data_IF_950805134768
#
_entry.id   IF_950805134768
#
_cell.length_a   1.000
_cell.length_b   1.000
_cell.length_c   1.000
_cell.angle_alpha   90.00
_cell.angle_beta   90.00
_cell.angle_gamma   90.00
#
_symmetry.space_group_name_H-M   'P 1'
#
loop_
_entity.id
_entity.type
_entity.pdbx_description
1 polymer ?
#
# COMPACT_ATOMS: atom_id res chain seq x y z
N UNK A 1 34.66 21.95 -35.00
CA UNK A 1 33.13 21.77 -34.48
C UNK A 1 33.67 21.17 -33.25
N UNK A 2 33.08 21.73 -32.02
CA UNK A 2 33.20 21.49 -30.96
C UNK A 2 32.83 19.99 -29.83
N UNK A 3 33.48 19.49 -29.85
CA UNK A 3 33.16 17.93 -29.42
C UNK A 3 33.49 17.66 -28.00
N UNK A 4 33.78 18.70 -27.42
CA UNK A 4 34.53 18.95 -26.55
C UNK A 4 33.90 19.12 -25.07
N UNK A 5 32.78 20.25 -24.83
CA UNK A 5 32.28 20.58 -23.85
C UNK A 5 31.11 19.61 -23.18
N UNK A 6 30.25 18.43 -24.48
CA UNK A 6 29.53 17.64 -23.57
C UNK A 6 29.89 16.86 -22.58
N UNK A 7 31.15 16.07 -23.21
CA UNK A 7 31.86 15.14 -22.40
C UNK A 7 32.73 16.01 -20.72
N UNK A 8 32.90 16.79 -21.07
CA UNK A 8 33.78 17.54 -19.61
C UNK A 8 32.39 17.75 -18.60
N UNK A 9 31.20 18.03 -19.37
CA UNK A 9 30.31 18.06 -18.66
C UNK A 9 29.57 16.94 -17.68
N UNK A 10 30.02 15.85 -18.62
CA UNK A 10 29.13 14.19 -17.91
C UNK A 10 30.65 13.83 -17.17
N UNK A 11 32.00 13.89 -17.19
CA UNK A 11 33.17 13.92 -16.11
C UNK A 11 32.73 14.71 -14.96
N UNK A 12 32.09 16.01 -15.04
CA UNK A 12 31.62 16.19 -13.41
C UNK A 12 31.15 16.34 -12.92
N UNK A 13 29.53 15.90 -13.67
CA UNK A 13 28.09 15.27 -13.29
C UNK A 13 28.64 13.91 -12.54
N UNK A 14 29.57 12.90 -13.34
CA UNK A 14 29.75 12.03 -12.69
C UNK A 14 30.76 11.95 -11.08
N UNK A 15 31.31 12.90 -11.03
CA UNK A 15 32.34 13.28 -10.82
C UNK A 15 31.50 13.41 -8.54
N UNK A 16 30.43 14.53 -8.91
CA UNK A 16 29.83 15.23 -7.99
C UNK A 16 28.35 13.83 -8.02
N UNK A 17 27.73 12.79 -8.59
CA UNK A 17 26.95 12.03 -8.07
C UNK A 17 28.27 11.00 -7.21
N UNK A 18 29.22 10.72 -7.37
CA UNK A 18 30.25 9.46 -6.98
C UNK A 18 30.72 10.61 -5.63
N UNK A 19 30.87 12.21 -5.78
CA UNK A 19 31.16 12.52 -4.26
C UNK A 19 30.05 12.61 -3.14
N UNK A 20 28.95 13.17 -4.01
CA UNK A 20 27.59 12.87 -2.85
C UNK A 20 27.27 11.41 -1.90
N UNK A 21 27.32 10.05 -3.54
CA UNK A 21 27.63 8.76 -2.74
C UNK A 21 28.50 8.22 -1.53
N UNK A 22 30.03 8.58 -2.10
CA UNK A 22 31.06 8.57 -1.10
C UNK A 22 30.63 9.24 0.50
N UNK A 23 30.07 10.57 0.28
CA UNK A 23 29.78 11.38 1.74
C UNK A 23 28.56 10.72 2.13
N UNK A 24 27.24 10.44 1.61
CA UNK A 24 26.26 9.10 2.52
C UNK A 24 27.11 7.97 2.80
N UNK A 25 27.51 7.38 2.16
CA UNK A 25 28.41 5.99 2.92
C UNK A 25 29.24 6.49 4.25
N UNK A 26 29.86 7.43 4.33
CA UNK A 26 30.80 7.95 5.64
C UNK A 26 29.80 8.23 6.12
N UNK A 27 28.38 8.93 6.07
CA UNK A 27 27.41 9.37 7.31
C UNK A 27 26.91 8.43 7.74
N UNK A 28 26.56 7.06 6.95
CA UNK A 28 26.25 5.33 7.37
C UNK A 28 27.32 5.35 8.48
N UNK A 29 28.32 4.98 7.77
CA UNK A 29 29.58 4.19 8.40
C UNK A 29 30.15 4.85 9.98
N UNK A 30 30.06 6.31 9.94
CA UNK A 30 29.96 7.08 11.21
C UNK A 30 28.82 7.04 12.18
N UNK A 31 27.45 6.50 11.47
CA UNK A 31 26.50 6.74 12.37
C UNK A 31 26.30 5.24 13.15
N UNK A 32 26.77 4.36 12.31
CA UNK A 32 26.75 2.81 12.51
C UNK A 32 28.13 2.71 13.41
N UNK A 33 29.18 3.37 13.67
CA UNK A 33 30.55 3.31 14.21
C UNK A 33 29.70 3.89 15.55
N UNK A 34 29.30 5.06 15.63
CA UNK A 34 28.38 6.15 16.95
C UNK A 34 27.57 4.47 17.65
N UNK A 35 26.29 3.78 16.62
CA UNK A 35 25.54 2.97 17.57
C UNK A 35 26.17 1.15 17.53
N UNK A 36 27.43 1.19 17.87
CA UNK A 36 28.16 0.47 17.82
C UNK A 36 28.16 -1.26 17.27
N UNK A 37 27.97 -1.09 16.10
CA UNK A 37 27.73 -1.87 14.94
C UNK A 37 29.07 -2.66 15.02
N UNK A 38 29.33 -3.90 14.90
CA UNK A 38 30.08 -4.68 14.19
C UNK A 38 31.20 -4.31 13.59
N UNK A 39 32.25 -4.18 12.89
CA UNK A 39 33.52 -3.61 12.20
C UNK A 39 32.72 -4.02 10.54
N UNK A 40 32.71 -5.20 10.69
CA UNK A 40 32.15 -6.07 9.29
C UNK A 40 31.07 -5.47 8.93
N UNK A 41 29.71 -5.71 9.75
CA UNK A 41 28.59 -4.81 9.65
C UNK A 41 28.42 -3.85 9.05
N UNK A 42 29.11 -2.77 9.39
CA UNK A 42 29.48 -1.33 9.22
C UNK A 42 30.04 -1.40 8.22
N UNK A 43 30.89 -1.28 7.41
CA UNK A 43 31.44 -1.37 6.39
C UNK A 43 30.67 -1.99 5.23
N UNK A 44 30.11 -3.17 5.36
CA UNK A 44 28.58 -4.00 4.70
C UNK A 44 27.94 -2.48 4.64
N UNK A 45 27.01 -2.01 5.54
CA UNK A 45 26.27 -0.64 5.32
C UNK A 45 26.68 0.27 4.66
N UNK A 46 28.26 0.69 4.91
CA UNK A 46 28.63 2.00 4.39
C UNK A 46 28.55 1.59 2.78
N UNK A 47 29.46 0.61 2.37
CA UNK A 47 29.60 -0.39 1.29
C UNK A 47 27.64 0.09 0.43
N UNK A 48 26.63 -0.66 0.90
CA UNK A 48 25.91 -0.47 0.85
C UNK A 48 24.94 0.65 0.30
N UNK A 49 25.69 1.35 0.87
CA UNK A 49 24.56 3.03 0.88
C UNK A 49 25.03 3.51 -0.38
N UNK A 50 26.18 3.05 -1.07
CA UNK A 50 26.70 3.84 -2.34
C UNK A 50 25.41 3.70 -2.95
N UNK A 51 24.47 2.48 -3.38
CA UNK A 51 23.44 2.00 -3.90
C UNK A 51 22.31 2.30 -2.99
N UNK A 52 22.52 1.83 -1.87
CA UNK A 52 20.83 1.80 -1.60
C UNK A 52 21.21 2.31 0.11
N UNK A 53 21.11 3.97 0.25
CA UNK A 53 21.41 4.78 1.48
C UNK A 53 20.04 4.08 2.46
N UNK A 54 18.99 4.29 1.90
CA UNK A 54 18.00 4.23 2.80
C UNK A 54 17.47 2.92 3.53
N UNK A 55 17.95 1.47 2.87
CA UNK A 55 17.89 0.37 3.77
C UNK A 55 19.10 0.23 5.26
N UNK A 56 20.21 1.59 5.14
CA UNK A 56 20.29 1.74 6.53
C UNK A 56 19.67 2.30 7.88
N UNK A 57 19.35 3.62 6.88
CA UNK A 57 18.48 4.63 7.86
C UNK A 57 17.02 4.25 8.02
N UNK A 58 15.97 3.50 7.31
CA UNK A 58 14.63 2.70 7.56
C UNK A 58 15.23 1.41 7.73
N UNK A 59 16.52 0.80 7.62
CA UNK A 59 16.25 -0.98 8.67
C UNK A 59 17.06 -0.99 9.61
N UNK A 60 18.48 -1.07 9.23
CA UNK A 60 19.45 -1.86 10.29
C UNK A 60 19.17 -0.53 11.47
N UNK A 61 19.51 0.62 11.18
CA UNK A 61 19.39 1.75 11.83
C UNK A 61 18.14 1.51 13.32
N UNK A 62 16.98 1.79 12.99
CA UNK A 62 15.79 1.50 14.02
C UNK A 62 15.78 0.17 14.64
N UNK A 63 16.54 -0.73 14.48
CA UNK A 63 16.37 -2.11 15.12
C UNK A 63 17.79 -1.66 16.83
N UNK A 64 18.28 -0.48 16.99
CA UNK A 64 19.47 0.19 17.79
C UNK A 64 19.46 1.42 17.97
N UNK A 65 17.86 1.56 17.63
CA UNK A 65 17.73 3.32 18.34
C UNK A 65 17.01 2.91 19.45
N UNK A 66 17.60 3.94 20.87
CA UNK A 66 16.79 4.12 21.80
C UNK A 66 15.42 4.71 22.27
N UNK A 67 14.79 3.75 23.08
CA UNK A 67 13.36 4.23 23.29
C UNK A 67 13.28 6.04 23.19
N UNK A 68 13.61 6.93 23.77
CA UNK A 68 13.81 8.21 23.61
C UNK A 68 13.87 8.35 22.27
N UNK A 69 15.01 7.77 21.55
CA UNK A 69 14.92 8.39 19.72
C UNK A 69 13.65 7.78 19.03
N UNK A 70 13.68 6.49 19.21
CA UNK A 70 12.19 5.98 18.49
C UNK A 70 11.03 6.89 18.90
N UNK A 71 10.70 7.07 20.49
CA UNK A 71 9.85 8.46 20.19
C UNK A 71 10.03 9.78 19.33
N UNK A 72 11.22 9.69 19.38
CA UNK A 72 11.19 11.48 18.78
C UNK A 72 11.31 10.73 17.10
N UNK A 73 11.75 10.30 16.79
CA UNK A 73 11.08 9.90 15.57
C UNK A 73 9.74 9.55 15.32
N UNK A 74 9.27 8.96 15.68
CA UNK A 74 7.51 8.44 15.57
C UNK A 74 7.27 9.57 15.32
N UNK A 75 7.14 10.75 16.34
CA UNK A 75 6.41 12.09 16.92
C UNK A 75 6.84 12.86 15.17
N UNK A 76 7.99 12.99 15.09
CA UNK A 76 8.90 14.03 14.06
C UNK A 76 7.82 13.63 12.42
N UNK A 77 8.00 12.25 12.49
CA UNK A 77 7.31 11.39 11.32
C UNK A 77 5.52 12.09 10.96
N UNK A 78 5.06 11.44 12.30
CA UNK A 78 3.66 11.92 12.32
C UNK A 78 3.42 13.29 12.11
N UNK A 79 4.32 14.41 12.53
CA UNK A 79 4.26 15.85 12.02
C UNK A 79 4.46 16.11 11.52
N UNK A 80 5.63 15.51 10.23
CA UNK A 80 5.47 15.67 8.60
C UNK A 80 4.01 15.13 7.80
N UNK A 81 3.81 14.49 8.56
CA UNK A 81 2.09 13.94 7.40
C UNK A 81 1.09 14.91 8.26
N UNK A 82 1.16 15.91 9.35
CA UNK A 82 0.65 16.32 9.66
C UNK A 82 -0.97 15.75 10.16
N UNK A 83 -0.66 14.16 11.09
CA UNK A 83 -0.78 13.52 11.86
C UNK A 83 -0.44 13.76 13.19
N UNK A 84 -1.55 12.91 14.44
CA UNK A 84 -1.04 12.54 15.77
C UNK A 84 -0.08 11.87 15.74
N UNK A 85 -0.17 10.35 14.76
CA UNK A 85 0.66 9.23 14.90
C UNK A 85 1.13 8.67 13.56
N UNK A 86 1.64 7.98 13.23
CA UNK A 86 2.09 7.51 12.12
C UNK A 86 1.16 6.19 11.73
N UNK A 87 0.60 5.44 12.82
CA UNK A 87 -0.84 5.00 12.09
C UNK A 87 -1.91 5.50 11.82
N UNK A 88 -1.88 6.61 11.92
CA UNK A 88 -3.47 7.72 11.72
C UNK A 88 -3.54 8.00 9.85
N UNK A 89 -4.70 8.22 9.45
CA UNK A 89 -4.73 8.83 8.44
C UNK A 89 -5.75 9.65 8.59
N UNK A 90 -5.54 10.95 6.89
CA UNK A 90 -6.40 11.58 7.06
C UNK A 90 -7.89 11.30 5.96
N UNK A 91 -8.75 10.74 6.33
CA UNK A 91 -9.67 10.64 5.44
C UNK A 91 -10.10 11.77 4.17
N UNK A 92 -9.97 10.87 3.14
CA UNK A 92 -10.05 11.68 2.26
C UNK A 92 -11.25 12.35 1.79
N UNK A 93 -12.48 12.69 2.30
CA UNK A 93 -13.74 13.15 2.12
C UNK A 93 -13.60 14.57 3.08
N UNK A 94 -13.24 14.20 4.27
CA UNK A 94 -13.46 15.43 5.19
C UNK A 94 -11.87 15.91 5.90
N UNK A 95 -10.75 15.46 5.57
CA UNK A 95 -9.72 15.25 6.10
C UNK A 95 -9.83 15.30 7.79
N UNK A 96 -10.41 14.51 8.08
CA UNK A 96 -10.43 14.15 10.06
C UNK A 96 -9.50 13.31 9.62
N UNK A 97 -8.77 13.44 10.91
CA UNK A 97 -8.34 12.38 11.39
C UNK A 97 -8.39 10.61 12.17
N UNK A 98 -8.73 10.18 11.12
CA UNK A 98 -8.48 8.45 11.58
C UNK A 98 -7.87 7.89 12.31
N UNK A 99 -7.95 7.19 13.66
CA UNK A 99 -7.16 6.67 14.36
C UNK A 99 -6.54 5.33 14.22
N UNK A 100 -5.55 4.97 14.51
CA UNK A 100 -5.27 3.78 14.34
C UNK A 100 -5.67 2.85 12.73
N UNK A 101 -5.34 3.75 11.89
CA UNK A 101 -6.33 3.15 10.30
C UNK A 101 -5.28 2.36 9.71
N UNK A 102 -4.01 2.42 9.82
CA UNK A 102 -3.01 1.52 9.75
C UNK A 102 -2.33 0.64 10.68
N UNK A 103 -1.86 -0.81 10.36
CA UNK A 103 -1.33 -1.60 11.07
C UNK A 103 -0.42 -2.53 10.10
N UNK A 104 0.40 -3.37 10.31
CA UNK A 104 1.31 -3.98 10.17
C UNK A 104 1.00 -5.63 10.22
N UNK A 105 1.21 -6.55 9.14
CA UNK A 105 0.77 -7.87 9.32
C UNK A 105 2.34 -8.75 9.52
N UNK A 106 2.00 -9.73 9.69
CA UNK A 106 3.37 -10.52 10.48
C UNK A 106 4.20 -10.85 9.46
N UNK A 107 3.79 -10.80 7.90
CA UNK A 107 4.36 -10.44 6.81
C UNK A 107 5.38 -9.28 6.51
N UNK A 108 5.14 -8.52 7.29
CA UNK A 108 5.65 -6.84 7.39
C UNK A 108 5.01 -6.03 6.75
N UNK A 109 3.55 -6.14 5.74
CA UNK A 109 3.15 -5.67 4.85
C UNK A 109 1.87 -4.63 5.72
N UNK A 110 1.98 -3.27 5.36
CA UNK A 110 0.62 -2.28 5.92
C UNK A 110 -0.49 -3.06 5.53
N UNK A 111 -1.61 -3.49 6.84
CA UNK A 111 -2.60 -3.45 6.54
C UNK A 111 -3.94 -2.20 7.03
N UNK A 112 -4.77 -2.63 6.44
CA UNK A 112 -5.82 -1.62 7.17
C UNK A 112 -6.74 -2.62 8.09
N UNK A 113 -6.68 -2.29 9.54
CA UNK A 113 -7.44 -2.96 10.71
C UNK A 113 -9.40 -2.72 10.18
N UNK A 114 -9.92 -4.18 10.27
CA UNK A 114 -11.29 -4.14 9.84
C UNK A 114 -11.81 -2.68 10.84
N UNK A 115 -13.40 -2.34 9.89
CA UNK A 115 -14.08 -1.14 11.12
C UNK A 115 -13.14 -0.22 11.08
N UNK A 116 -12.48 0.26 10.46
CA UNK A 116 -11.64 1.57 10.03
C UNK A 116 -12.50 2.66 9.63
N UNK A 117 -13.03 3.19 10.50
CA UNK A 117 -14.02 4.27 10.10
C UNK A 117 -14.24 6.01 10.31
N UNK A 118 -14.23 6.52 9.33
CA UNK A 118 -14.46 7.86 9.99
C UNK A 118 -15.01 8.65 10.81
N UNK A 119 -14.25 9.02 12.12
CA UNK A 119 -14.89 9.42 13.07
C UNK A 119 -16.17 10.86 12.60
N UNK A 120 -15.98 11.49 11.91
CA UNK A 120 -16.64 12.88 11.22
C UNK A 120 -17.63 12.44 10.31
N UNK A 121 -17.13 11.82 9.32
CA UNK A 121 -18.62 11.42 8.06
C UNK A 121 -18.75 9.79 7.52
N UNK A 122 -18.40 8.66 8.67
CA UNK A 122 -18.66 7.31 8.12
C UNK A 122 -17.30 6.84 7.08
N UNK A 123 -17.23 7.66 6.62
CA UNK A 123 -15.99 7.19 5.08
C UNK A 123 -15.18 5.42 5.73
N UNK A 124 -15.41 4.96 5.26
CA UNK A 124 -14.88 3.23 5.26
C UNK A 124 -13.92 3.08 4.63
N UNK A 125 -12.35 3.04 5.37
CA UNK A 125 -11.01 2.47 4.68
C UNK A 125 -10.90 1.04 4.31
N UNK A 126 -11.63 0.14 5.34
CA UNK A 126 -11.69 -1.43 4.75
C UNK A 126 -12.72 -1.74 3.68
N UNK A 127 -13.67 -1.10 2.99
CA UNK A 127 -14.89 -0.70 2.47
C UNK A 127 -13.95 -1.64 1.25
N UNK A 128 -14.71 -2.25 0.08
CA UNK A 128 -14.61 -3.31 -1.10
C UNK A 128 -13.66 -2.51 -2.30
N UNK A 129 -13.98 -1.69 -2.32
CA UNK A 129 -13.39 -0.62 -3.15
C UNK A 129 -11.73 -0.29 -3.23
N UNK A 130 -11.43 -0.63 -2.24
CA UNK A 130 -9.92 -0.17 -1.84
C UNK A 130 -9.21 -1.73 -1.32
N UNK A 131 -9.82 -2.83 -2.02
CA UNK A 131 -9.43 -3.94 -1.56
C UNK A 131 -8.83 -4.66 -3.38
N UNK A 132 -7.95 -5.01 -3.01
CA UNK A 132 -7.44 -5.82 -4.38
C UNK A 132 -8.01 -6.85 -5.23
N UNK A 133 -9.10 -7.18 -4.51
CA UNK A 133 -9.73 -8.31 -5.43
C UNK A 133 -11.40 -7.78 -5.74
N UNK A 134 -11.05 -6.13 -5.92
CA UNK A 134 -12.78 -5.98 -6.29
C UNK A 134 -12.40 -5.80 -8.02
N UNK A 135 -13.14 -6.14 -8.79
CA UNK A 135 -13.09 -5.46 -10.05
C UNK A 135 -14.17 -4.85 -9.95
N UNK A 136 -14.64 -3.71 -10.41
CA UNK A 136 -15.30 -2.44 -10.78
C UNK A 136 -15.93 -2.75 -11.90
N UNK A 137 -17.39 -2.75 -12.03
CA UNK A 137 -18.16 -2.75 -12.55
C UNK A 137 -18.12 -1.73 -14.22
N UNK A 138 -18.47 -2.54 -15.21
CA UNK A 138 -17.89 -1.94 -16.54
C UNK A 138 -19.21 -1.19 -17.18
N UNK A 139 -19.19 0.07 -17.37
CA UNK A 139 -20.32 1.15 -17.47
C UNK A 139 -20.99 0.64 -18.75
N UNK A 140 -21.86 -0.39 -19.18
CA UNK A 140 -22.70 -0.15 -20.79
C UNK A 140 -23.31 -1.61 -20.29
N UNK A 141 -25.09 -0.95 -20.34
CA UNK A 141 -26.18 -1.55 -20.70
C UNK A 141 -26.08 -3.85 -20.93
N UNK A 142 -26.63 -3.89 -19.45
CA UNK A 142 -27.52 -5.56 -19.80
C UNK A 142 -27.04 -6.55 -19.88
N UNK A 143 -25.69 -7.06 -19.84
CA UNK A 143 -25.41 -8.27 -19.46
C UNK A 143 -24.23 -9.10 -18.43
N UNK A 144 -24.37 -8.94 -17.16
CA UNK A 144 -23.09 -9.50 -16.48
C UNK A 144 -22.17 -9.14 -16.69
N UNK A 145 -21.38 -8.94 -15.18
CA UNK A 145 -19.97 -8.25 -14.74
C UNK A 145 -19.07 -9.91 -15.24
N UNK A 146 -19.21 -10.67 -16.06
CA UNK A 146 -18.29 -11.51 -16.32
C UNK A 146 -17.37 -11.61 -17.78
N UNK A 147 -17.72 -11.34 -19.15
CA UNK A 147 -16.95 -11.79 -19.77
C UNK A 147 -16.31 -10.43 -20.69
N UNK A 148 -15.14 -10.07 -20.79
CA UNK A 148 -14.24 -9.54 -21.68
C UNK A 148 -14.51 -8.09 -22.48
N UNK A 149 -15.90 -6.84 -21.91
CA UNK A 149 -15.56 -5.67 -22.16
C UNK A 149 -14.55 -5.21 -21.82
N UNK A 150 -13.32 -4.84 -22.75
CA UNK A 150 -12.62 -3.79 -22.53
C UNK A 150 -13.84 -2.07 -22.57
N UNK A 151 -13.70 -2.23 -21.23
CA UNK A 151 -14.26 -0.77 -20.98
C UNK A 151 -13.11 0.19 -20.93
N UNK A 152 -12.79 1.54 -21.27
CA UNK A 152 -11.79 2.24 -21.38
C UNK A 152 -11.57 2.72 -19.84
N UNK A 153 -10.66 2.61 -19.25
CA UNK A 153 -10.33 2.85 -18.06
C UNK A 153 -11.12 4.43 -17.28
N UNK A 154 -11.60 4.97 -18.05
CA UNK A 154 -11.95 6.36 -17.32
C UNK A 154 -13.52 6.02 -17.51
N UNK A 155 -14.31 5.28 -18.09
CA UNK A 155 -15.71 5.16 -17.61
C UNK A 155 -15.64 3.70 -16.97
N UNK A 156 -15.33 3.81 -15.63
CA UNK A 156 -15.02 2.26 -14.75
C UNK A 156 -15.91 2.86 -13.91
N UNK A 157 -17.31 2.30 -13.39
CA UNK A 157 -18.21 1.98 -12.52
C UNK A 157 -17.38 1.67 -11.06
N UNK A 158 -17.06 2.94 -10.29
CA UNK A 158 -16.21 2.25 -8.68
C UNK A 158 -17.26 2.16 -7.73
N UNK A 159 -18.76 2.59 -7.72
CA UNK A 159 -19.51 2.19 -6.64
C UNK A 159 -20.14 0.82 -6.70
N UNK A 160 -19.70 0.36 -8.06
CA UNK A 160 -20.52 -1.30 -7.88
C UNK A 160 -19.23 -2.14 -8.53
N UNK A 161 -19.51 -3.21 -8.31
CA UNK A 161 -18.56 -4.48 -8.79
C UNK A 161 -18.94 -5.85 -8.68
N UNK A 162 -17.53 -6.44 -8.28
CA UNK A 162 -17.93 -8.02 -8.02
C UNK A 162 -16.21 -8.92 -7.60
N UNK A 163 -16.47 -9.42 -6.40
CA UNK A 163 -15.56 -9.56 -5.51
C UNK A 163 -14.49 -10.95 -6.42
N UNK A 164 -13.62 -10.80 -6.69
CA UNK A 164 -12.56 -12.24 -7.29
C UNK A 164 -12.65 -12.85 -6.47
N UNK A 165 -12.72 -12.58 -4.68
CA UNK A 165 -11.87 -14.09 -4.28
C UNK A 165 -13.51 -14.80 -4.22
N UNK A 166 -14.23 -14.12 -3.43
CA UNK A 166 -15.48 -15.06 -2.92
C UNK A 166 -16.31 -15.17 -4.45
N UNK A 167 -16.64 -16.78 -4.30
CA UNK A 167 -17.90 -17.11 -5.83
C UNK A 167 -19.04 -17.13 -4.80
N UNK A 168 -20.29 -17.22 -5.55
CA UNK A 168 -21.47 -17.56 -5.42
C UNK A 168 -21.84 -18.28 -6.41
N UNK A 169 -22.78 -19.72 -6.59
CA UNK A 169 -23.68 -20.09 -7.25
C UNK A 169 -24.58 -19.46 -8.10
N UNK A 170 -24.98 -18.69 -9.36
CA UNK A 170 -26.15 -18.63 -9.58
C UNK A 170 -26.40 -19.42 -10.48
N UNK A 171 -27.95 -19.07 -11.09
CA UNK A 171 -28.22 -19.51 -12.31
C UNK A 171 -27.83 -19.19 -13.33
N UNK A 172 -27.26 -19.84 -14.13
CA UNK A 172 -27.16 -19.31 -15.58
C UNK A 172 -27.86 -18.39 -16.72
N UNK A 173 -29.22 -18.35 -16.29
CA UNK A 173 -30.07 -17.25 -16.74
C UNK A 173 -29.55 -16.35 -16.62
N UNK A 174 -29.18 -15.93 -14.95
CA UNK A 174 -29.18 -14.41 -14.50
C UNK A 174 -27.59 -13.61 -14.81
N UNK A 175 -26.75 -14.92 -15.48
CA UNK A 175 -25.58 -14.57 -15.43
C UNK A 175 -25.02 -14.17 -17.02
N UNK A 176 -25.30 -14.87 -17.55
CA UNK A 176 -25.33 -15.14 -19.55
C UNK A 176 -26.26 -14.36 -20.15
N UNK A 177 -25.59 -13.77 -21.22
CA UNK A 177 -26.09 -13.21 -22.27
C UNK A 177 -27.31 -14.66 -22.86
N UNK A 178 -28.23 -14.08 -22.79
CA UNK A 178 -29.52 -15.07 -23.87
C UNK A 178 -29.16 -16.31 -24.26
N UNK A 179 -28.55 -15.99 -25.44
CA UNK A 179 -27.21 -17.50 -25.93
C UNK A 179 -26.95 -17.73 -25.46
N UNK A 180 -25.30 -17.44 -24.71
CA UNK A 180 -24.66 -18.20 -23.60
C UNK A 180 -25.81 -19.16 -22.83
N UNK A 181 -27.01 -18.77 -21.80
CA UNK A 181 -27.72 -19.05 -21.27
C UNK A 181 -28.11 -20.80 -21.96
N UNK A 182 -28.63 -20.60 -22.91
CA UNK A 182 -29.72 -21.45 -23.63
C UNK A 182 -28.93 -22.62 -24.22
N UNK A 183 -27.01 -22.13 -24.58
CA UNK A 183 -26.33 -23.44 -24.83
C UNK A 183 -26.45 -23.95 -23.48
N UNK A 184 -25.87 -23.05 -22.61
CA UNK A 184 -25.29 -24.13 -21.01
C UNK A 184 -26.64 -24.73 -20.60
N UNK A 185 -27.68 -24.34 -20.44
CA UNK A 185 -28.66 -25.15 -20.31
C UNK A 185 -28.85 -26.41 -21.11
N UNK A 186 -28.87 -26.07 -22.61
CA UNK A 186 -28.74 -27.40 -23.32
C UNK A 186 -28.19 -28.37 -22.77
N UNK A 187 -26.69 -28.19 -22.27
CA UNK A 187 -25.43 -28.82 -21.72
C UNK A 187 -25.96 -29.61 -20.70
N UNK A 188 -27.61 -28.91 -20.35
CA UNK A 188 -27.32 -29.55 -18.42
C UNK A 188 -26.88 -28.68 -17.43
N UNK A 189 -26.22 -27.52 -17.80
CA UNK A 189 -25.61 -26.31 -16.79
C UNK A 189 -26.59 -25.52 -16.02
N UNK A 190 -27.50 -25.91 -15.02
CA UNK A 190 -28.38 -24.48 -14.54
C UNK A 190 -27.60 -23.54 -13.92
N UNK A 191 -26.68 -23.82 -13.18
CA UNK A 191 -25.75 -23.00 -11.97
C UNK A 191 -24.58 -23.03 -13.00
N UNK A 192 -23.68 -21.79 -12.60
CA UNK A 192 -22.49 -21.36 -12.48
C UNK A 192 -21.97 -20.63 -11.32
N UNK A 193 -20.64 -20.86 -11.13
CA UNK A 193 -20.07 -20.16 -10.07
C UNK A 193 -19.46 -18.65 -10.51
N UNK A 194 -19.91 -17.77 -10.17
CA UNK A 194 -19.04 -16.75 -10.26
C UNK A 194 -18.79 -15.28 -9.39
N UNK A 195 -18.28 -14.69 -9.67
CA UNK A 195 -17.21 -13.98 -8.60
C UNK A 195 -19.06 -12.49 -7.95
N UNK A 196 -18.77 -12.87 -6.46
CA UNK A 196 -19.90 -12.07 -6.09
C UNK A 196 -20.22 -10.49 -5.67
N UNK A 197 -21.17 -10.25 -5.99
CA UNK A 197 -21.84 -9.28 -6.80
C UNK A 197 -21.37 -8.00 -5.20
N UNK A 198 -21.12 -7.14 -5.66
CA UNK A 198 -20.95 -5.65 -4.92
C UNK A 198 -21.67 -4.92 -5.51
N UNK A 199 -22.60 -4.99 -4.45
CA UNK A 199 -23.61 -3.72 -5.28
C UNK A 199 -23.21 -2.25 -4.77
N UNK A 200 -22.66 -1.83 -3.71
CA UNK A 200 -22.18 -0.70 -2.58
C UNK A 200 -20.72 -1.35 -2.50
N UNK A 201 -19.86 -0.98 -3.01
CA UNK A 201 -18.15 -0.42 -2.95
C UNK A 201 -17.83 -0.43 -1.91
N UNK A 202 -18.72 0.83 -1.12
CA UNK A 202 -18.33 1.97 -0.17
C UNK A 202 -18.79 1.01 1.52
N UNK A 203 -19.06 -0.23 1.32
CA UNK A 203 -19.18 -1.37 2.22
C UNK A 203 -18.54 -2.51 2.35
N UNK A 204 -17.83 -3.14 3.04
CA UNK A 204 -17.16 -4.18 2.61
C UNK A 204 -18.09 -5.47 2.91
N UNK A 205 -18.33 -6.87 1.98
CA UNK A 205 -19.06 -7.39 2.28
C UNK A 205 -18.28 -8.20 3.59
N UNK A 206 -20.08 -8.57 3.91
CA UNK A 206 -20.26 -8.78 5.57
C UNK A 206 -19.20 -10.31 5.96
N UNK A 207 -18.95 -10.88 5.05
CA UNK A 207 -18.42 -12.20 5.58
C UNK A 207 -16.76 -12.12 5.13
N UNK A 208 -16.34 -11.27 3.98
CA UNK A 208 -14.86 -10.90 4.36
C UNK A 208 -13.96 -11.33 4.96
N UNK A 209 -13.21 -12.25 5.26
CA UNK A 209 -12.04 -12.11 6.08
C UNK A 209 -10.42 -11.75 5.17
N UNK A 210 -10.37 -11.68 3.71
CA UNK A 210 -9.88 -11.87 2.72
C UNK A 210 -9.24 -10.06 2.58
N UNK A 211 -9.58 -9.12 3.06
CA UNK A 211 -9.33 -7.73 2.65
C UNK A 211 -8.04 -7.82 2.62
N UNK A 212 -7.54 -7.31 1.58
CA UNK A 212 -5.95 -7.16 0.91
C UNK A 212 -6.05 -5.97 0.65
N UNK A 213 -5.27 -4.83 1.09
CA UNK A 213 -5.30 -3.06 0.78
C UNK A 213 -4.64 -3.06 -0.99
N UNK A 214 -5.09 -2.39 -1.51
CA UNK A 214 -4.54 -2.05 -3.37
C UNK A 214 -3.99 -0.77 -3.14
N UNK A 215 -2.93 -1.17 -3.00
CA UNK A 215 -1.76 0.34 -3.04
C UNK A 215 -2.62 1.60 -4.07
N UNK A 216 -3.04 1.26 -5.32
CA UNK A 216 -3.22 1.98 -6.49
C UNK A 216 -4.63 2.57 -6.23
N UNK A 217 -5.27 1.80 -5.98
CA UNK A 217 -6.57 2.29 -5.30
C UNK A 217 -6.64 3.51 -4.24
N UNK A 218 -5.87 3.09 -2.94
CA UNK A 218 -5.74 3.94 -2.36
C UNK A 218 -4.89 5.39 -2.71
N UNK A 219 -4.27 5.08 -3.95
CA UNK A 219 -3.42 6.06 -4.14
C UNK A 219 -4.51 7.08 -5.43
N UNK A 220 -5.55 6.62 -5.78
CA UNK A 220 -6.45 7.19 -6.69
C UNK A 220 -7.76 7.76 -5.77
N UNK A 221 -8.15 7.10 -4.23
CA UNK A 221 -8.53 7.87 -3.58
C UNK A 221 -8.35 9.24 -2.68
N UNK A 222 -6.57 9.78 -3.12
CA UNK A 222 -6.03 10.52 -2.46
C UNK A 222 -5.68 10.14 -1.39
N UNK A 223 -5.17 9.02 -0.93
CA UNK A 223 -4.83 8.38 0.29
C UNK A 223 -3.09 8.10 0.11
N UNK A 224 -2.51 8.93 0.41
CA UNK A 224 -0.84 9.34 0.14
C UNK A 224 -0.21 8.35 1.12
N UNK A 225 1.03 7.88 1.14
CA UNK A 225 1.92 7.64 1.99
C UNK A 225 1.97 6.41 2.95
N UNK A 226 1.33 5.41 2.22
CA UNK A 226 1.52 3.96 2.36
C UNK A 226 2.35 3.36 2.16
N UNK A 227 3.57 3.89 2.34
CA UNK A 227 4.31 3.31 1.42
C UNK A 227 5.49 2.36 2.38
N UNK A 228 7.23 1.82 1.53
CA UNK A 228 8.01 1.07 2.68
C UNK A 228 8.72 1.41 3.94
N UNK A 229 8.71 3.07 3.94
CA UNK A 229 8.87 3.98 4.89
C UNK A 229 8.44 3.70 6.20
N UNK A 230 6.94 4.13 6.15
CA UNK A 230 5.90 4.02 6.97
C UNK A 230 5.36 2.92 7.06
N UNK A 231 5.59 1.78 6.50
CA UNK A 231 5.79 0.44 6.67
C UNK A 231 6.93 0.42 8.33
N UNK A 232 7.93 0.62 7.73
CA UNK A 232 9.20 0.49 8.95
C UNK A 232 8.76 1.65 9.75
N UNK A 233 8.49 2.91 10.04
CA UNK A 233 7.77 3.42 11.59
C UNK A 233 6.41 2.72 12.23
N UNK A 234 5.83 1.95 11.51
CA UNK A 234 4.35 1.19 12.05
C UNK A 234 5.30 0.28 12.64
N UNK A 235 6.11 -0.92 11.85
CA UNK A 235 6.89 -1.54 13.07
C UNK A 235 7.56 -1.42 14.21
N UNK A 236 8.09 0.02 13.97
CA UNK A 236 8.82 0.46 15.36
C UNK A 236 8.01 0.85 16.63
N UNK A 237 6.78 1.36 15.72
CA UNK A 237 5.76 1.89 16.81
C UNK A 237 4.82 0.66 17.26
N UNK A 238 4.99 -0.61 16.93
CA UNK A 238 4.56 -1.63 17.10
C UNK A 238 5.63 -2.43 18.81
N UNK A 239 6.95 -2.53 18.23
CA UNK A 239 7.93 -2.88 18.93
C UNK A 239 7.87 -2.02 20.49
N UNK A 240 7.79 -1.06 20.20
CA UNK A 240 7.72 -0.10 21.22
C UNK A 240 6.58 -0.29 22.34
N UNK A 241 4.96 -0.56 21.99
CA UNK A 241 3.95 -0.90 22.36
C UNK A 241 4.23 -1.83 23.36
N UNK A 242 4.82 -2.85 22.76
CA UNK A 242 4.65 -4.45 23.51
C UNK A 242 5.79 -4.27 24.67
N UNK A 243 6.94 -3.56 24.73
CA UNK A 243 8.11 -3.29 25.28
C UNK A 243 7.44 -2.70 26.77
N UNK A 244 6.29 -1.56 26.52
CA UNK A 244 5.72 -1.13 27.63
C UNK A 244 4.80 -1.51 28.24
N UNK A 245 4.23 -2.74 28.08
CA UNK A 245 3.04 -3.69 28.24
C UNK A 245 3.92 -4.64 29.45
N UNK A 246 4.95 -5.08 29.17
CA UNK A 246 5.36 -6.28 30.11
C UNK A 246 6.35 -4.85 31.23
#
# INVERSE_FOLDING_TARGET
MSTGAPTLALILLAAAVLAWRLGAATRVYQDARARRFPALPRLGYAARALVAPDDYWWGARLERLTAAEQTAILAEAARRLGLRSVANLRCPLCRQEMGKALSISPAGQIVVPRETICPACGFRLDACRHCQHFKPGAQTGGAGPAWGGMALRWETDYTQGACQLHKEMRSVADVCPPQMANKLLEMGLDYVQTPKAIPDSFVPLEDCRAFTLDEEELRRSDIRGVDKRRARLLRLLISNQVTSTL
#
